data_IF_042419014675
#
_entry.id   IF_042419014675
#
_cell.length_a   1.000
_cell.length_b   1.000
_cell.length_c   1.000
_cell.angle_alpha   90.00
_cell.angle_beta   90.00
_cell.angle_gamma   90.00
#
_symmetry.space_group_name_H-M   'P 1'
#
loop_
_entity.id
_entity.type
_entity.pdbx_description
1 polymer ?
#
# COMPACT_ATOMS: atom_id res chain seq x y z
N UNK A 1 65.31 -20.94 25.84
CA UNK A 1 65.72 -19.60 25.48
C UNK A 1 64.82 -18.53 26.19
N UNK A 2 63.50 -18.40 25.92
CA UNK A 2 62.84 -17.52 26.86
C UNK A 2 63.37 -16.75 27.92
N UNK A 3 63.56 -17.00 29.23
CA UNK A 3 64.43 -16.57 30.16
C UNK A 3 64.96 -15.48 30.31
N UNK A 4 66.20 -15.74 29.13
CA UNK A 4 67.15 -14.92 29.06
C UNK A 4 67.07 -13.09 27.93
N UNK A 5 65.83 -14.04 26.99
CA UNK A 5 65.14 -12.75 26.22
C UNK A 5 64.04 -12.06 26.74
N UNK A 6 63.52 -12.00 28.10
CA UNK A 6 62.81 -11.49 29.04
C UNK A 6 63.13 -10.70 30.12
N UNK A 7 64.54 -11.18 30.13
CA UNK A 7 65.36 -10.54 31.62
C UNK A 7 66.04 -9.55 30.75
N UNK A 8 66.55 -9.50 29.03
CA UNK A 8 66.38 -8.29 28.47
C UNK A 8 65.81 -7.33 28.02
N UNK A 9 64.17 -7.55 27.59
CA UNK A 9 63.38 -7.25 27.55
C UNK A 9 63.17 -6.19 29.04
N UNK A 10 62.65 -6.65 30.74
CA UNK A 10 62.38 -6.16 31.19
C UNK A 10 63.61 -5.36 31.51
N UNK A 11 65.17 -5.44 31.65
CA UNK A 11 65.56 -4.47 32.26
C UNK A 11 66.27 -2.96 30.38
N UNK A 12 65.40 -3.48 29.41
CA UNK A 12 65.63 -2.73 28.35
C UNK A 12 64.43 -1.77 28.78
N UNK A 13 63.18 -2.36 29.21
CA UNK A 13 62.05 -1.65 29.66
C UNK A 13 62.21 -0.90 30.36
N UNK A 14 62.97 -0.88 31.43
CA UNK A 14 63.07 -0.44 33.20
C UNK A 14 64.48 0.92 32.93
N UNK A 15 65.45 0.31 31.88
CA UNK A 15 66.52 1.81 31.33
C UNK A 15 65.94 2.45 30.40
N UNK A 16 64.69 2.03 30.28
CA UNK A 16 64.19 3.18 28.95
C UNK A 16 62.62 4.04 29.51
N UNK A 17 62.28 3.46 31.02
CA UNK A 17 61.08 3.90 31.86
C UNK A 17 61.48 5.33 32.29
N UNK A 18 62.96 5.65 32.61
CA UNK A 18 63.02 7.14 32.97
C UNK A 18 62.89 8.38 31.99
N UNK A 19 63.47 7.45 30.63
CA UNK A 19 63.68 8.53 29.21
C UNK A 19 61.92 8.69 29.03
N UNK A 20 60.92 7.71 29.14
CA UNK A 20 59.56 7.07 28.62
C UNK A 20 59.10 7.96 29.45
N UNK A 21 59.10 8.31 31.04
CA UNK A 21 58.82 9.36 31.66
C UNK A 21 58.61 10.97 30.92
N UNK A 22 59.56 11.26 30.24
CA UNK A 22 59.58 12.19 29.33
C UNK A 22 59.06 12.41 27.64
N UNK A 23 58.92 11.28 27.45
CA UNK A 23 57.85 10.99 25.93
C UNK A 23 56.27 11.32 26.31
N UNK A 24 55.81 12.57 26.09
CA UNK A 24 54.66 12.19 26.35
C UNK A 24 53.86 11.22 25.67
N UNK A 25 53.27 11.06 26.94
CA UNK A 25 51.79 9.53 26.64
C UNK A 25 51.23 9.27 25.59
N UNK A 26 51.38 9.61 24.22
CA UNK A 26 50.81 8.88 23.64
C UNK A 26 51.30 7.51 23.03
N UNK A 27 50.66 6.38 22.72
CA UNK A 27 51.11 5.41 22.02
C UNK A 27 52.21 5.34 20.74
N UNK A 28 51.55 5.86 20.12
CA UNK A 28 52.00 6.69 18.91
C UNK A 28 53.51 7.12 19.20
N UNK A 29 53.78 8.37 19.96
CA UNK A 29 55.02 8.64 20.68
C UNK A 29 56.44 7.59 21.26
N UNK A 30 55.15 6.44 21.98
CA UNK A 30 55.96 5.78 22.42
C UNK A 30 56.71 4.46 21.65
N UNK A 31 56.30 4.12 20.61
CA UNK A 31 56.15 2.97 19.58
C UNK A 31 57.26 3.95 18.70
N UNK A 32 57.58 5.05 18.41
CA UNK A 32 58.63 5.53 17.73
C UNK A 32 59.90 5.53 18.32
N UNK A 33 59.88 5.75 19.61
CA UNK A 33 60.91 5.73 20.48
C UNK A 33 61.58 4.54 20.79
N UNK A 34 60.62 3.51 21.07
CA UNK A 34 61.20 1.89 20.77
C UNK A 34 61.82 1.97 19.26
N UNK A 35 61.14 2.05 18.23
CA UNK A 35 61.27 1.62 16.91
C UNK A 35 62.82 2.28 16.46
N UNK A 36 63.03 3.69 16.99
CA UNK A 36 64.13 4.47 16.11
C UNK A 36 65.42 4.63 17.38
N UNK A 37 64.88 5.33 19.03
CA UNK A 37 65.83 5.69 19.74
C UNK A 37 66.75 4.37 20.78
N UNK A 38 66.16 3.56 21.08
CA UNK A 38 66.22 2.64 21.38
C UNK A 38 67.13 1.83 21.11
N UNK A 39 67.32 1.22 19.67
CA UNK A 39 68.55 0.64 19.02
C UNK A 39 69.61 0.80 19.05
N UNK A 40 69.74 2.55 18.48
CA UNK A 40 70.88 3.53 18.52
C UNK A 40 71.36 3.62 19.62
N UNK A 41 70.74 3.58 21.27
CA UNK A 41 71.60 4.02 22.33
C UNK A 41 72.41 2.94 22.45
N UNK A 42 72.07 1.64 21.99
CA UNK A 42 72.55 0.01 22.51
C UNK A 42 73.58 -0.39 21.50
N UNK A 43 73.60 0.54 20.65
CA UNK A 43 74.49 0.06 19.77
C UNK A 43 75.86 -0.08 19.75
N UNK A 44 76.38 0.64 20.71
CA UNK A 44 77.88 0.78 21.10
C UNK A 44 77.95 -0.13 22.34
N UNK A 45 76.93 -0.39 23.49
CA UNK A 45 77.11 -0.60 24.58
C UNK A 45 76.17 -2.01 24.64
N UNK A 46 75.94 -2.93 24.17
CA UNK A 46 75.15 -4.21 24.39
C UNK A 46 75.89 -5.16 25.47
N UNK A 47 77.19 -4.88 25.90
CA UNK A 47 77.73 -6.06 27.20
C UNK A 47 77.01 -5.46 28.15
N UNK A 48 77.03 -3.81 28.46
CA UNK A 48 76.14 -3.62 30.21
C UNK A 48 74.75 -3.86 29.88
N UNK A 49 74.44 -3.86 28.90
CA UNK A 49 73.03 -4.45 28.48
C UNK A 49 72.51 -5.88 29.29
N UNK A 50 73.12 -6.69 28.47
CA UNK A 50 73.36 -7.81 29.29
C UNK A 50 73.71 -8.59 30.12
N UNK A 51 75.01 -8.08 30.73
CA UNK A 51 75.13 -8.32 32.23
C UNK A 51 74.23 -8.00 33.32
N UNK A 52 73.59 -6.82 32.84
CA UNK A 52 72.16 -6.05 33.97
C UNK A 52 71.17 -7.36 33.81
N UNK A 53 71.05 -7.49 32.58
CA UNK A 53 69.76 -8.79 31.99
C UNK A 53 70.42 -10.09 32.85
N UNK A 54 71.32 -10.77 32.73
CA UNK A 54 71.66 -11.98 33.36
C UNK A 54 71.83 -11.91 34.95
N UNK A 55 72.21 -10.31 35.40
CA UNK A 55 71.71 -10.60 37.16
C UNK A 55 70.45 -10.87 37.32
N UNK A 56 69.47 -10.30 36.55
CA UNK A 56 67.54 -11.08 36.90
C UNK A 56 67.51 -12.32 37.07
N UNK A 57 67.30 -12.58 38.45
CA UNK A 57 66.73 -13.44 38.97
C UNK A 57 65.13 -13.63 39.35
N UNK A 58 64.37 -14.37 38.48
CA UNK A 58 63.25 -14.51 38.34
C UNK A 58 62.52 -15.74 39.04
N UNK A 59 61.75 -15.08 40.32
CA UNK A 59 60.86 -16.20 41.39
C UNK A 59 60.02 -16.86 40.71
N UNK A 60 60.56 -18.06 39.95
CA UNK A 60 59.66 -19.32 39.58
C UNK A 60 58.18 -19.58 40.24
N UNK A 61 57.94 -19.40 41.29
CA UNK A 61 56.39 -19.43 42.13
C UNK A 61 55.80 -18.17 41.81
N UNK A 62 56.10 -16.93 41.92
CA UNK A 62 55.90 -15.97 41.31
C UNK A 62 55.38 -15.65 39.63
N UNK A 63 56.20 -16.54 38.59
CA UNK A 63 56.06 -16.47 37.55
C UNK A 63 54.95 -17.39 37.50
N UNK A 64 54.78 -18.32 37.96
CA UNK A 64 53.67 -19.63 37.56
C UNK A 64 52.31 -18.59 38.08
N UNK A 65 52.33 -18.10 39.15
CA UNK A 65 51.10 -17.46 39.68
C UNK A 65 50.87 -16.20 38.72
N UNK A 66 51.74 -15.50 38.17
CA UNK A 66 51.02 -14.51 37.63
C UNK A 66 50.52 -15.29 36.11
N UNK A 67 50.92 -16.23 35.94
CA UNK A 67 50.88 -16.92 34.63
C UNK A 67 48.92 -17.51 34.71
N UNK A 68 49.26 -18.20 36.06
CA UNK A 68 47.50 -18.42 36.37
C UNK A 68 46.33 -17.44 36.21
N UNK A 69 47.33 -16.15 36.92
CA UNK A 69 46.21 -15.15 37.37
C UNK A 69 45.79 -14.01 35.61
N UNK A 70 46.95 -14.65 34.62
CA UNK A 70 46.68 -13.90 33.29
C UNK A 70 45.51 -14.94 33.20
N UNK A 71 45.75 -16.11 33.10
CA UNK A 71 44.71 -16.79 32.79
C UNK A 71 43.44 -17.05 32.90
N UNK A 72 43.26 -16.61 34.16
CA UNK A 72 42.14 -16.19 34.30
C UNK A 72 41.35 -14.72 34.30
N UNK A 73 42.26 -13.86 34.36
CA UNK A 73 41.86 -12.54 33.09
C UNK A 73 41.67 -13.16 32.16
N UNK A 74 42.08 -13.55 31.47
CA UNK A 74 42.15 -13.59 29.87
C UNK A 74 40.69 -14.39 29.48
N UNK A 75 40.19 -15.46 30.29
CA UNK A 75 39.38 -16.35 30.15
C UNK A 75 37.88 -15.50 30.62
N UNK A 76 37.71 -14.57 31.68
CA UNK A 76 36.63 -13.90 31.92
C UNK A 76 37.16 -12.76 30.77
N UNK A 77 37.51 -11.73 30.13
CA UNK A 77 37.36 -11.46 28.82
C UNK A 77 36.97 -12.39 27.83
N UNK A 78 37.32 -12.82 27.66
CA UNK A 78 36.85 -14.04 26.69
C UNK A 78 34.86 -14.11 27.04
N UNK A 79 34.92 -14.49 28.01
CA UNK A 79 33.47 -14.60 28.83
C UNK A 79 32.49 -13.19 28.50
N UNK A 80 33.04 -11.74 28.93
CA UNK A 80 32.71 -10.65 28.52
C UNK A 80 32.81 -10.07 27.10
N UNK A 81 33.69 -11.30 26.19
CA UNK A 81 33.00 -10.80 24.52
C UNK A 81 32.40 -11.62 24.45
N UNK A 82 32.21 -12.83 24.77
CA UNK A 82 30.85 -13.24 24.16
C UNK A 82 29.59 -12.78 25.06
N UNK A 83 29.55 -12.03 26.10
CA UNK A 83 28.76 -11.40 26.64
C UNK A 83 28.46 -9.68 26.10
N UNK A 84 29.24 -9.33 25.57
CA UNK A 84 29.02 -8.34 24.67
C UNK A 84 28.48 -8.26 23.24
N UNK A 85 28.57 -9.48 22.96
CA UNK A 85 28.37 -9.99 20.97
C UNK A 85 26.63 -10.83 21.48
N UNK A 86 26.27 -11.16 22.51
CA UNK A 86 25.18 -11.66 23.10
C UNK A 86 23.99 -9.91 22.98
N UNK A 87 24.96 -9.22 23.82
CA UNK A 87 23.66 -7.98 23.82
C UNK A 87 23.76 -6.84 23.21
N UNK A 88 24.67 -7.13 22.20
CA UNK A 88 24.87 -6.53 20.54
C UNK A 88 23.39 -6.84 20.14
N UNK A 89 23.42 -8.24 19.63
CA UNK A 89 22.35 -8.91 18.99
C UNK A 89 20.78 -8.68 19.93
N UNK A 90 21.01 -9.05 21.00
CA UNK A 90 19.99 -8.74 21.75
C UNK A 90 18.76 -6.89 21.37
N UNK A 91 19.75 -6.05 21.62
CA UNK A 91 19.91 -4.79 20.80
C UNK A 91 19.75 -4.36 19.78
N UNK A 92 20.11 -5.10 18.88
CA UNK A 92 19.49 -5.65 17.43
C UNK A 92 18.03 -5.72 17.36
N UNK A 93 17.87 -6.68 18.02
CA UNK A 93 16.52 -7.14 18.22
C UNK A 93 15.07 -6.48 18.57
N UNK A 94 15.78 -5.80 19.74
CA UNK A 94 14.62 -4.86 20.72
C UNK A 94 14.55 -3.68 19.45
N UNK A 95 15.97 -3.06 18.83
CA UNK A 95 15.68 -1.81 17.67
C UNK A 95 14.87 -2.20 16.76
N UNK A 96 14.56 -3.30 16.19
CA UNK A 96 13.93 -4.17 14.92
C UNK A 96 12.37 -3.83 15.49
N UNK A 97 12.54 -4.85 17.24
CA UNK A 97 11.05 -4.52 17.35
C UNK A 97 10.52 -3.13 17.73
N UNK A 98 11.41 -2.47 18.26
CA UNK A 98 10.51 -1.13 18.35
C UNK A 98 10.42 -0.39 16.93
N UNK A 99 10.51 -0.61 15.91
CA UNK A 99 10.86 0.35 14.70
C UNK A 99 9.26 -0.47 14.06
N UNK A 100 8.94 -1.97 14.24
CA UNK A 100 7.94 -2.26 14.14
C UNK A 100 6.67 -2.06 14.40
N UNK A 101 6.67 -1.76 16.06
CA UNK A 101 5.55 -1.12 16.65
C UNK A 101 5.59 0.43 16.81
N UNK A 102 6.50 1.23 15.75
CA UNK A 102 6.25 2.37 15.58
C UNK A 102 5.42 2.27 14.01
N UNK A 103 5.79 1.38 13.19
CA UNK A 103 5.18 1.15 11.84
C UNK A 103 3.83 0.86 12.54
N UNK A 104 3.27 -0.44 13.18
CA UNK A 104 1.64 -0.88 13.55
C UNK A 104 1.16 0.21 14.05
N UNK A 105 1.59 1.03 15.27
CA UNK A 105 1.01 2.13 15.95
C UNK A 105 0.72 3.37 14.37
N UNK A 106 1.82 3.51 13.49
CA UNK A 106 1.40 4.66 12.35
C UNK A 106 0.00 3.99 11.08
N UNK A 107 0.51 3.23 11.23
CA UNK A 107 -0.84 2.08 10.28
C UNK A 107 -2.12 2.18 11.06
N UNK A 108 -2.15 2.01 12.78
CA UNK A 108 -3.46 2.18 13.47
C UNK A 108 -4.13 3.79 13.43
N UNK A 109 -2.97 4.48 13.61
CA UNK A 109 -3.39 6.31 13.62
C UNK A 109 -3.84 6.46 12.25
N UNK A 110 -3.11 6.08 11.37
CA UNK A 110 -3.79 6.53 9.58
C UNK A 110 -5.04 5.68 9.01
N UNK A 111 -5.52 4.66 9.35
CA UNK A 111 -6.65 4.24 9.50
C UNK A 111 -7.70 4.51 10.62
N UNK A 112 -7.65 5.19 11.68
CA UNK A 112 -8.39 5.84 12.58
C UNK A 112 -8.47 7.60 12.09
N UNK A 113 -7.41 7.83 11.46
CA UNK A 113 -7.65 9.31 10.85
C UNK A 113 -8.45 8.60 9.08
N UNK A 114 -8.68 8.18 8.97
CA UNK A 114 -9.16 7.68 7.26
C UNK A 114 -10.28 7.53 7.64
N UNK A 115 -11.17 6.49 8.82
CA UNK A 115 -12.68 6.31 9.28
C UNK A 115 -13.18 8.11 10.11
N UNK A 116 -12.13 8.68 10.43
CA UNK A 116 -12.83 9.69 10.70
C UNK A 116 -13.40 10.62 9.71
N UNK A 117 -12.41 10.78 8.65
CA UNK A 117 -12.48 11.50 7.62
C UNK A 117 -13.94 10.81 6.66
N UNK A 118 -14.01 9.33 6.49
CA UNK A 118 -14.55 8.61 6.04
C UNK A 118 -16.41 8.84 6.74
N UNK A 119 -16.76 9.30 8.20
CA UNK A 119 -18.04 9.18 8.77
C UNK A 119 -18.24 10.91 8.57
N UNK A 120 -16.78 12.00 8.70
CA UNK A 120 -17.32 13.02 8.20
C UNK A 120 -18.31 13.69 7.59
N UNK A 121 -17.29 12.74 6.00
CA UNK A 121 -17.86 12.66 4.61
C UNK A 121 -19.56 11.76 4.41
N UNK A 122 -19.50 11.00 5.27
CA UNK A 122 -21.10 10.25 5.06
C UNK A 122 -21.97 11.52 5.84
N UNK A 123 -21.49 12.03 6.86
CA UNK A 123 -22.77 12.72 7.67
C UNK A 123 -22.80 14.25 6.93
N UNK A 124 -21.58 14.66 6.06
CA UNK A 124 -22.15 15.77 5.17
C UNK A 124 -22.95 15.55 4.29
N UNK A 125 -22.44 14.33 3.33
CA UNK A 125 -23.92 13.75 2.30
C UNK A 125 -25.02 13.54 2.71
N UNK A 126 -25.31 12.92 3.73
CA UNK A 126 -26.55 12.67 4.25
C UNK A 126 -27.46 13.65 4.82
N UNK A 127 -26.32 15.32 5.49
CA UNK A 127 -27.00 16.25 5.83
C UNK A 127 -27.24 17.12 4.19
N UNK A 128 -26.85 16.88 3.07
CA UNK A 128 -26.83 17.61 1.57
C UNK A 128 -27.74 16.46 1.24
N UNK A 129 -28.21 15.43 1.22
CA UNK A 129 -29.27 14.60 0.74
C UNK A 129 -30.66 15.13 1.68
N UNK A 130 -30.36 15.15 2.90
CA UNK A 130 -31.73 15.93 3.73
C UNK A 130 -32.01 16.98 3.17
N UNK A 131 -31.01 17.85 2.82
CA UNK A 131 -31.79 19.07 2.45
C UNK A 131 -32.20 19.35 0.90
N UNK A 132 -31.38 18.27 0.14
CA UNK A 132 -32.23 18.07 -0.91
C UNK A 132 -33.51 17.63 -1.23
N UNK A 133 -33.65 16.83 -0.18
CA UNK A 133 -35.15 16.22 -0.02
C UNK A 133 -35.97 17.07 0.70
N UNK A 134 -35.70 17.80 1.31
CA UNK A 134 -36.63 18.87 1.82
C UNK A 134 -37.07 19.74 0.69
N UNK A 135 -36.06 20.21 -0.35
CA UNK A 135 -36.24 21.27 -1.64
C UNK A 135 -37.02 20.39 -2.58
N UNK A 136 -36.86 19.31 -2.38
CA UNK A 136 -37.42 18.18 -3.73
C UNK A 136 -39.02 18.25 -3.23
N UNK A 137 -39.55 18.05 -1.65
CA UNK A 137 -41.14 17.91 -1.12
C UNK A 137 -41.28 19.17 -1.41
N UNK A 138 -40.89 20.43 -1.05
CA UNK A 138 -41.78 21.68 -1.20
C UNK A 138 -41.40 21.72 -3.22
N UNK A 139 -41.27 21.47 -3.51
CA UNK A 139 -41.25 21.64 -5.02
C UNK A 139 -42.41 20.70 -4.99
N UNK A 140 -42.52 18.95 -4.71
CA UNK A 140 -43.42 18.57 -5.11
C UNK A 140 -44.82 19.08 -4.58
N UNK A 141 -44.63 19.50 -3.03
CA UNK A 141 -46.29 20.00 -2.96
C UNK A 141 -46.52 21.39 -3.51
N UNK A 142 -45.50 22.47 -3.88
CA UNK A 142 -45.88 23.39 -4.83
C UNK A 142 -46.36 22.66 -6.16
N UNK A 143 -45.56 21.91 -6.78
CA UNK A 143 -46.14 21.43 -8.28
C UNK A 143 -47.66 20.08 -7.81
N UNK A 144 -48.11 19.52 -7.00
CA UNK A 144 -49.02 19.18 -6.31
C UNK A 144 -50.38 20.31 -6.02
N UNK A 145 -50.25 21.25 -5.69
CA UNK A 145 -50.91 22.44 -5.90
C UNK A 145 -51.13 22.85 -6.84
N UNK A 146 -49.93 23.03 -7.75
CA UNK A 146 -50.14 23.37 -8.94
C UNK A 146 -51.25 22.29 -9.79
N UNK A 147 -50.74 21.29 -9.74
CA UNK A 147 -51.20 20.56 -10.20
C UNK A 147 -52.90 19.82 -10.02
N UNK A 148 -52.89 20.19 -8.65
CA UNK A 148 -54.90 20.01 -8.31
C UNK A 148 -55.09 21.46 -8.51
N UNK A 149 -54.55 22.54 -8.81
CA UNK A 149 -55.53 23.30 -9.58
C UNK A 149 -55.85 23.56 -10.59
N UNK A 150 -54.22 22.80 -11.67
CA UNK A 150 -54.52 22.00 -13.21
C UNK A 150 -55.80 20.98 -13.40
N UNK A 151 -56.25 20.18 -12.11
CA UNK A 151 -56.66 19.33 -11.89
C UNK A 151 -58.32 19.23 -11.43
N UNK A 152 -58.48 20.29 -10.50
CA UNK A 152 -59.82 21.05 -10.96
C UNK A 152 -60.08 22.28 -12.23
N UNK A 153 -58.88 22.04 -12.53
CA UNK A 153 -59.16 22.37 -14.28
C UNK A 153 -59.68 21.61 -15.08
N UNK A 154 -58.79 20.43 -15.42
CA UNK A 154 -58.84 19.29 -15.97
C UNK A 154 -59.79 17.76 -15.42
N UNK A 155 -60.22 18.04 -14.25
CA UNK A 155 -61.17 17.26 -13.71
C UNK A 155 -62.81 17.48 -15.05
N UNK A 156 -62.97 18.63 -16.21
CA UNK A 156 -63.57 18.23 -16.97
C UNK A 156 -63.30 17.62 -17.71
N UNK A 157 -62.09 16.95 -18.35
CA UNK A 157 -61.61 15.86 -19.18
C UNK A 157 -60.98 14.71 -19.00
N UNK A 158 -61.55 13.50 -18.56
CA UNK A 158 -61.23 12.10 -18.58
C UNK A 158 -59.89 11.52 -18.39
N UNK A 159 -59.97 10.50 -17.36
CA UNK A 159 -59.31 9.70 -17.21
C UNK A 159 -58.39 8.63 -18.33
N UNK A 160 -57.38 7.69 -17.70
CA UNK A 160 -57.55 6.67 -17.96
C UNK A 160 -55.28 6.30 -18.39
N UNK A 161 -54.68 5.54 -17.74
CA UNK A 161 -54.10 4.38 -18.15
C UNK A 161 -52.73 3.67 -17.16
N UNK A 162 -53.15 2.83 -16.57
CA UNK A 162 -52.39 2.19 -15.92
C UNK A 162 -52.20 0.29 -16.28
N UNK A 163 -51.52 -0.16 -17.12
CA UNK A 163 -51.22 -1.11 -17.77
C UNK A 163 -49.66 -1.60 -17.77
N UNK A 164 -48.74 -0.70 -17.65
CA UNK A 164 -47.39 -1.48 -17.76
C UNK A 164 -46.68 -1.86 -16.44
N UNK A 165 -47.29 -2.01 -15.70
CA UNK A 165 -46.44 -1.97 -14.40
C UNK A 165 -45.88 -3.90 -14.17
N UNK A 166 -46.59 -4.63 -14.67
CA UNK A 166 -46.70 -5.78 -14.12
C UNK A 166 -45.81 -7.04 -14.50
N UNK A 167 -44.94 -6.36 -16.19
CA UNK A 167 -44.01 -7.33 -16.79
C UNK A 167 -42.80 -6.75 -16.09
N UNK A 168 -42.14 -6.72 -15.43
CA UNK A 168 -41.17 -6.13 -14.95
C UNK A 168 -40.44 -7.24 -13.97
N UNK A 169 -41.30 -7.52 -13.01
CA UNK A 169 -41.81 -8.32 -11.79
C UNK A 169 -41.11 -9.38 -12.17
N UNK A 170 -41.58 -9.96 -13.37
CA UNK A 170 -41.23 -11.50 -13.29
C UNK A 170 -39.82 -12.06 -13.72
N UNK A 171 -39.03 -10.71 -14.60
CA UNK A 171 -37.29 -11.24 -14.95
C UNK A 171 -36.57 -11.00 -13.60
N UNK A 172 -36.87 -10.51 -13.08
CA UNK A 172 -35.84 -10.34 -11.47
C UNK A 172 -35.88 -12.05 -10.45
N UNK A 173 -37.44 -12.13 -11.10
CA UNK A 173 -37.25 -13.47 -9.80
C UNK A 173 -36.88 -14.86 -10.41
N UNK A 174 -36.29 -14.83 -11.60
CA UNK A 174 -35.98 -15.85 -12.53
C UNK A 174 -34.27 -15.99 -11.90
N UNK A 175 -34.01 -14.48 -11.98
CA UNK A 175 -32.33 -14.67 -12.09
C UNK A 175 -31.97 -15.10 -10.65
N UNK A 176 -32.47 -14.38 -9.78
CA UNK A 176 -32.61 -14.76 -7.90
C UNK A 176 -32.78 -16.19 -7.50
N UNK A 177 -33.68 -16.55 -8.60
CA UNK A 177 -33.42 -18.51 -8.41
C UNK A 177 -32.53 -19.27 -9.06
N UNK A 178 -32.01 -19.06 -10.09
CA UNK A 178 -30.34 -19.48 -10.39
C UNK A 178 -29.28 -19.56 -9.65
N UNK A 179 -28.97 -18.22 -9.04
CA UNK A 179 -28.43 -17.76 -8.28
C UNK A 179 -28.18 -18.41 -6.91
N UNK A 180 -29.53 -18.76 -6.20
CA UNK A 180 -29.09 -19.63 -4.91
C UNK A 180 -28.92 -20.73 -5.39
N UNK A 181 -29.36 -21.60 -6.48
CA UNK A 181 -28.87 -22.68 -6.73
C UNK A 181 -27.49 -22.94 -7.15
N UNK A 182 -26.85 -21.85 -7.33
CA UNK A 182 -25.12 -22.02 -7.94
C UNK A 182 -24.31 -22.03 -6.78
N UNK A 183 -25.04 -21.32 -5.24
CA UNK A 183 -24.56 -20.90 -3.99
C UNK A 183 -24.68 -22.27 -3.02
N UNK A 184 -26.29 -23.11 -3.17
CA UNK A 184 -26.14 -24.32 -2.68
C UNK A 184 -25.52 -25.13 -3.61
N UNK A 185 -24.93 -25.61 -4.49
CA UNK A 185 -23.98 -26.56 -4.83
C UNK A 185 -22.57 -26.41 -4.39
N UNK A 186 -22.15 -24.98 -4.73
CA UNK A 186 -20.68 -24.65 -3.92
C UNK A 186 -20.60 -24.97 -2.71
N UNK A 187 -21.36 -24.96 -1.81
CA UNK A 187 -21.45 -24.96 -0.18
C UNK A 187 -21.93 -26.56 0.15
N UNK A 188 -22.16 -27.21 -0.87
CA UNK A 188 -22.46 -28.67 -0.87
C UNK A 188 -20.62 -29.52 -0.79
N UNK A 189 -20.07 -28.76 -2.39
CA UNK A 189 -18.92 -29.05 -2.06
C UNK A 189 -17.73 -28.76 -1.44
N UNK A 190 -17.92 -27.88 -0.93
CA UNK A 190 -17.03 -27.38 0.26
C UNK A 190 -16.87 -28.44 1.47
N UNK A 191 -18.27 -28.97 2.10
CA UNK A 191 -18.18 -29.72 3.09
C UNK A 191 -18.08 -31.26 2.78
N UNK A 192 -17.58 -31.72 1.68
CA UNK A 192 -16.91 -33.12 1.12
C UNK A 192 -16.43 -33.41 1.09
N UNK A 193 -15.24 -32.58 0.34
CA UNK A 193 -13.91 -32.76 1.16
C UNK A 193 -12.97 -32.76 2.23
N UNK A 194 -13.70 -32.38 2.92
CA UNK A 194 -12.75 -32.42 4.72
C UNK A 194 -13.06 -33.96 5.04
N UNK A 195 -14.04 -34.49 4.77
CA UNK A 195 -14.61 -35.66 5.38
C UNK A 195 -13.64 -37.01 4.95
N UNK A 196 -13.32 -36.56 3.41
CA UNK A 196 -12.26 -37.76 2.80
C UNK A 196 -11.22 -37.70 3.29
N UNK A 197 -10.47 -36.91 3.54
CA UNK A 197 -9.00 -36.52 3.64
C UNK A 197 -8.75 -37.13 5.18
N UNK A 198 -9.85 -36.60 6.26
CA UNK A 198 -9.72 -37.11 7.60
C UNK A 198 -10.05 -38.19 7.75
N UNK A 199 -11.03 -39.51 7.14
CA UNK A 199 -10.51 -40.60 7.06
C UNK A 199 -9.54 -41.12 6.74
N UNK A 200 -9.08 -41.04 5.61
CA UNK A 200 -7.59 -41.62 5.22
C UNK A 200 -6.66 -41.13 6.47
N UNK A 201 -6.62 -40.18 7.07
CA UNK A 201 -5.65 -39.55 7.92
C UNK A 201 -6.10 -40.38 9.29
N UNK A 202 -6.81 -40.76 9.46
CA UNK A 202 -7.62 -41.71 10.67
C UNK A 202 -6.64 -43.51 10.32
N UNK A 203 -6.99 -43.74 9.42
CA UNK A 203 -6.73 -44.65 8.93
C UNK A 203 -4.79 -44.98 8.90
N UNK A 204 -4.59 -44.09 8.25
CA UNK A 204 -2.84 -44.15 8.65
C UNK A 204 -2.49 -43.69 10.25
N UNK A 205 -2.65 -42.85 11.04
CA UNK A 205 -2.96 -42.74 12.97
C UNK A 205 -3.13 -44.82 13.22
N UNK A 206 -3.97 -45.29 12.68
CA UNK A 206 -4.15 -46.42 13.52
C UNK A 206 -3.71 -47.84 13.28
N UNK A 207 -3.06 -47.50 11.63
CA UNK A 207 -1.66 -48.70 11.20
C UNK A 207 -0.22 -48.42 12.05
N UNK A 208 -0.30 -46.76 12.57
CA UNK A 208 1.43 -46.51 13.23
C UNK A 208 0.95 -46.68 14.52
N UNK A 209 -0.02 -46.74 15.07
CA UNK A 209 -0.55 -46.91 16.63
C UNK A 209 -0.40 -48.68 16.72
N UNK A 210 -0.86 -48.88 16.11
CA UNK A 210 -0.98 -50.41 15.74
C UNK A 210 0.92 -51.43 16.11
N UNK A 211 1.03 -50.66 14.66
CA UNK A 211 3.23 -50.98 14.60
C UNK A 211 3.51 -50.75 16.25
N UNK A 212 3.34 -49.47 16.22
CA UNK A 212 4.45 -49.22 17.77
C UNK A 212 4.09 -49.90 19.19
N UNK A 213 2.42 -50.22 19.29
CA UNK A 213 2.48 -51.12 19.86
C UNK A 213 2.65 -52.67 19.80
N UNK A 214 2.36 -53.14 19.04
CA UNK A 214 3.58 -54.60 18.24
C UNK A 214 5.27 -54.45 18.60
N UNK A 215 5.92 -53.27 18.16
CA UNK A 215 6.77 -53.51 18.36
C UNK A 215 7.44 -53.10 20.46
N UNK A 216 6.65 -52.25 21.09
CA UNK A 216 6.40 -51.91 22.46
C UNK A 216 6.56 -53.24 22.75
N UNK A 217 5.51 -54.08 22.98
CA UNK A 217 5.64 -55.73 23.02
C UNK A 217 6.63 -56.45 23.03
N UNK A 218 7.51 -56.16 21.93
CA UNK A 218 8.55 -57.32 21.51
C UNK A 218 10.07 -56.90 22.33
N UNK A 219 9.42 -55.70 22.53
CA UNK A 219 10.93 -54.79 23.12
C UNK A 219 10.72 -55.26 24.50
N UNK A 220 9.98 -55.64 25.66
CA UNK A 220 9.62 -55.86 26.75
C UNK A 220 9.81 -57.26 26.92
N UNK A 221 9.15 -57.78 25.73
CA UNK A 221 9.95 -59.71 26.00
C UNK A 221 11.36 -59.60 25.95
N UNK A 222 11.84 -59.04 24.98
CA UNK A 222 13.86 -58.82 25.37
C UNK A 222 14.25 -58.67 26.29
N UNK A 223 13.76 -57.79 26.91
CA UNK A 223 13.95 -56.95 28.40
C UNK A 223 13.78 -58.28 29.28
N UNK A 224 12.24 -58.66 29.56
CA UNK A 224 12.31 -59.66 30.41
C UNK A 224 13.41 -60.92 29.98
N UNK A 225 13.43 -61.30 28.79
CA UNK A 225 14.49 -62.44 28.59
C UNK A 225 15.66 -62.33 29.37
N UNK A 226 16.54 -61.01 29.30
CA UNK A 226 17.92 -60.03 29.75
C UNK A 226 17.68 -60.85 31.48
N UNK A 227 16.33 -60.22 32.05
CA UNK A 227 16.29 -60.30 33.30
C UNK A 227 15.98 -61.98 33.50
N UNK A 228 15.77 -62.68 33.05
CA UNK A 228 15.91 -64.03 33.06
C UNK A 228 16.94 -64.57 33.38
N UNK A 229 17.89 -64.40 32.32
CA UNK A 229 19.30 -64.67 31.45
C UNK A 229 20.19 -64.35 32.63
N UNK A 230 19.96 -63.29 33.43
CA UNK A 230 20.52 -62.34 34.66
C UNK A 230 20.30 -63.35 35.88
N UNK A 231 19.44 -63.25 36.03
CA UNK A 231 18.96 -64.47 37.45
C UNK A 231 19.50 -65.63 36.94
N UNK A 232 18.97 -66.82 36.60
CA UNK A 232 20.12 -68.10 36.15
C UNK A 232 21.55 -67.83 35.78
N UNK A 233 22.12 -66.61 35.47
CA UNK A 233 23.14 -66.39 35.47
C UNK A 233 23.94 -66.26 37.14
N UNK A 234 23.26 -65.34 37.92
CA UNK A 234 23.43 -64.96 39.37
C UNK A 234 23.18 -66.56 40.34
N UNK A 235 22.05 -67.59 39.96
CA UNK A 235 22.12 -68.59 40.42
C UNK A 235 23.26 -69.60 40.25
N UNK A 236 23.28 -69.45 38.68
CA UNK A 236 24.80 -70.51 38.50
C UNK A 236 25.89 -69.86 39.11
N UNK A 237 26.58 -68.68 39.09
CA UNK A 237 27.33 -68.04 40.07
C UNK A 237 27.62 -68.78 41.23
N UNK A 238 26.11 -68.28 42.06
CA UNK A 238 26.27 -68.96 43.68
C UNK A 238 26.26 -70.47 43.77
N UNK A 239 25.69 -71.19 42.66
CA UNK A 239 25.87 -72.46 43.05
C UNK A 239 27.79 -73.04 43.07
N UNK A 240 28.12 -72.32 41.71
CA UNK A 240 29.63 -72.60 41.40
C UNK A 240 30.46 -72.45 42.88
N UNK A 241 30.05 -70.99 43.64
CA UNK A 241 30.61 -70.74 44.79
C UNK A 241 30.56 -71.57 46.04
N UNK A 242 29.15 -72.34 46.07
CA UNK A 242 28.87 -72.97 46.91
C UNK A 242 29.58 -74.50 46.42
N UNK A 243 30.09 -75.13 45.61
CA UNK A 243 30.37 -76.46 45.15
C UNK A 243 32.12 -75.92 45.39
N UNK A 244 31.97 -75.38 45.18
CA UNK A 244 33.57 -74.52 45.17
C UNK A 244 34.08 -75.26 46.88
N UNK A 245 33.51 -74.44 47.63
CA UNK A 245 33.40 -74.39 49.07
C UNK A 245 32.91 -75.48 49.72
N UNK A 246 31.92 -76.45 49.07
CA UNK A 246 31.62 -77.91 49.67
C UNK A 246 33.11 -78.64 49.15
N UNK A 247 33.68 -78.78 48.30
CA UNK A 247 35.10 -79.31 47.47
C UNK A 247 35.96 -78.83 47.89
N UNK A 248 36.68 -77.68 49.11
CA UNK A 248 37.49 -78.09 49.52
C UNK A 248 37.62 -78.85 50.51
N UNK A 249 37.07 -80.02 50.68
CA UNK A 249 37.14 -80.81 51.64
C UNK A 249 37.85 -82.61 50.76
N UNK A 250 37.94 -82.28 49.11
CA UNK A 250 38.15 -83.53 48.19
C UNK A 250 38.96 -82.97 47.00
N UNK A 251 39.82 -83.30 46.77
CA UNK A 251 40.59 -82.82 45.29
C UNK A 251 39.50 -82.98 44.25
N UNK A 252 39.04 -81.57 43.85
CA UNK A 252 38.60 -81.57 42.10
C UNK A 252 38.45 -81.90 41.35
N UNK A 253 38.23 -83.07 40.12
CA UNK A 253 38.66 -82.98 39.61
C UNK A 253 38.97 -82.00 37.92
N UNK A 254 39.97 -81.73 37.64
CA UNK A 254 40.17 -80.47 36.64
C UNK A 254 39.25 -80.54 35.30
N UNK A 255 38.48 -81.49 35.40
CA UNK A 255 37.37 -81.36 34.10
C UNK A 255 35.98 -80.83 34.11
N UNK A 256 35.79 -80.80 35.86
CA UNK A 256 34.69 -80.22 36.31
C UNK A 256 34.39 -78.94 36.59
N UNK A 257 35.78 -78.45 36.71
CA UNK A 257 36.30 -77.07 36.92
C UNK A 257 36.11 -76.26 35.58
N UNK A 258 36.63 -76.96 34.38
CA UNK A 258 36.47 -76.35 33.12
C UNK A 258 35.18 -76.14 32.24
N UNK A 259 33.95 -77.67 32.68
CA UNK A 259 32.41 -77.57 32.58
C UNK A 259 32.01 -75.89 33.18
N UNK A 260 32.34 -75.87 34.44
CA UNK A 260 31.77 -74.94 34.99
C UNK A 260 31.79 -72.98 34.39
N UNK A 261 33.38 -73.01 34.18
CA UNK A 261 33.80 -72.10 33.03
C UNK A 261 33.45 -71.93 32.18
N UNK A 262 32.67 -72.71 31.11
CA UNK A 262 32.21 -72.64 29.77
C UNK A 262 30.59 -72.29 30.24
N UNK A 263 30.22 -73.36 31.17
CA UNK A 263 28.72 -72.52 31.44
C UNK A 263 28.41 -71.21 31.88
N UNK A 264 29.28 -71.08 32.10
CA UNK A 264 29.43 -69.47 32.89
C UNK A 264 29.10 -68.31 31.38
N UNK A 265 30.60 -68.57 30.96
CA UNK A 265 31.13 -67.47 29.64
C UNK A 265 29.76 -68.24 28.54
N UNK A 266 28.60 -69.30 28.53
CA UNK A 266 27.86 -69.61 27.36
C UNK A 266 26.41 -68.62 27.96
N UNK A 267 26.33 -68.66 29.26
CA UNK A 267 25.44 -68.12 30.25
C UNK A 267 25.54 -66.48 30.04
N UNK A 268 26.71 -65.82 30.21
CA UNK A 268 27.31 -64.55 29.78
C UNK A 268 27.24 -64.15 28.46
N UNK A 269 27.47 -64.91 27.11
CA UNK A 269 27.31 -64.69 26.10
C UNK A 269 25.82 -64.44 25.49
N UNK A 270 25.52 -65.57 26.15
CA UNK A 270 23.39 -65.95 25.93
C UNK A 270 22.84 -64.07 26.11
N UNK A 271 23.28 -64.06 27.63
CA UNK A 271 22.72 -62.54 27.76
C UNK A 271 23.23 -61.50 27.08
N UNK A 272 24.69 -61.25 26.94
CA UNK A 272 25.05 -60.50 25.84
C UNK A 272 24.14 -60.40 24.36
N UNK A 273 23.64 -61.54 23.66
CA UNK A 273 22.94 -61.83 22.24
C UNK A 273 21.44 -61.07 22.95
N UNK A 274 20.99 -61.74 23.95
CA UNK A 274 19.78 -60.61 24.25
C UNK A 274 19.68 -59.44 24.20
N UNK A 275 20.89 -58.55 24.86
CA UNK A 275 21.24 -57.60 25.53
C UNK A 275 21.15 -56.34 23.62
N UNK A 276 21.99 -57.12 22.66
CA UNK A 276 22.38 -56.68 21.45
C UNK A 276 20.87 -56.81 20.37
N UNK A 277 19.97 -58.09 20.88
CA UNK A 277 19.17 -57.88 20.21
C UNK A 277 17.68 -57.05 20.66
N UNK A 278 17.95 -56.79 21.88
CA UNK A 278 17.16 -55.81 22.79
C UNK A 278 17.10 -54.71 21.86
N UNK A 279 18.79 -53.89 21.98
CA UNK A 279 19.03 -52.68 21.64
C UNK A 279 18.90 -52.44 20.20
N UNK A 280 19.00 -53.43 19.16
CA UNK A 280 18.76 -53.16 17.69
C UNK A 280 17.06 -53.35 17.79
N UNK A 281 16.62 -53.86 18.37
CA UNK A 281 14.82 -53.61 18.43
C UNK A 281 14.43 -52.03 18.73
N UNK A 282 15.51 -51.91 20.00
CA UNK A 282 15.37 -50.15 20.26
C UNK A 282 15.60 -48.84 18.84
N UNK A 283 16.58 -49.58 18.31
CA UNK A 283 17.18 -48.79 17.47
C UNK A 283 16.51 -48.88 16.05
N UNK A 284 15.75 -50.28 15.53
CA UNK A 284 15.32 -49.64 14.64
C UNK A 284 13.98 -49.16 14.78
N UNK A 285 13.40 -48.96 15.92
CA UNK A 285 11.91 -48.37 16.35
C UNK A 285 12.68 -46.76 16.11
N UNK A 286 13.49 -46.36 17.07
CA UNK A 286 13.96 -45.03 16.60
C UNK A 286 13.91 -44.49 15.24
N UNK A 287 14.65 -45.67 14.13
CA UNK A 287 14.52 -44.89 13.19
C UNK A 287 13.25 -45.48 11.79
N UNK A 288 12.42 -45.94 12.67
CA UNK A 288 11.13 -45.76 11.97
C UNK A 288 10.06 -44.22 12.95
N UNK A 289 10.63 -43.79 14.13
CA UNK A 289 10.04 -42.89 14.20
C UNK A 289 10.76 -41.93 13.80
N UNK A 290 11.69 -41.83 13.59
CA UNK A 290 12.36 -40.53 12.98
C UNK A 290 12.47 -40.46 11.18
N UNK A 291 12.14 -41.66 10.18
CA UNK A 291 11.61 -41.97 8.88
C UNK A 291 9.88 -41.05 9.08
N UNK A 292 9.18 -41.80 10.43
CA UNK A 292 7.45 -41.16 10.22
C UNK A 292 7.56 -39.79 10.22
N UNK A 293 8.60 -38.96 11.59
CA UNK A 293 8.68 -37.65 11.98
C UNK A 293 9.12 -36.67 10.66
N UNK A 294 10.24 -37.26 10.05
CA UNK A 294 10.65 -37.00 8.57
C UNK A 294 9.43 -36.48 7.35
N UNK A 295 8.30 -38.09 7.05
CA UNK A 295 7.47 -37.74 6.00
C UNK A 295 6.41 -36.79 6.77
N UNK A 296 6.05 -36.89 8.13
CA UNK A 296 4.92 -35.59 8.80
C UNK A 296 5.88 -33.84 8.36
N UNK A 297 7.22 -33.95 8.54
CA UNK A 297 7.57 -32.87 8.15
C UNK A 297 7.90 -32.54 6.73
N UNK A 298 8.13 -33.31 5.91
CA UNK A 298 8.25 -33.21 4.26
C UNK A 298 6.57 -32.31 3.54
N UNK A 299 5.15 -33.86 4.44
CA UNK A 299 3.86 -32.93 4.11
C UNK A 299 3.75 -31.73 4.86
N UNK A 300 4.28 -31.56 5.48
CA UNK A 300 3.71 -29.90 6.41
C UNK A 300 4.43 -29.11 5.12
N UNK A 301 5.91 -29.03 4.87
CA UNK A 301 6.66 -28.39 3.94
C UNK A 301 5.79 -28.19 2.81
N UNK A 302 5.26 -29.66 2.11
CA UNK A 302 4.05 -29.68 1.22
C UNK A 302 3.22 -28.68 1.03
N UNK A 303 2.56 -28.94 2.41
CA UNK A 303 1.00 -28.46 2.53
C UNK A 303 1.17 -26.55 2.09
N UNK A 304 2.52 -26.26 3.20
CA UNK A 304 2.76 -24.69 3.33
C UNK A 304 3.18 -24.05 1.72
N UNK A 305 4.34 -25.26 1.22
CA UNK A 305 4.16 -24.46 -0.23
C UNK A 305 3.29 -24.38 -1.26
N UNK A 306 2.29 -25.46 -0.78
CA UNK A 306 1.22 -25.49 -1.73
C UNK A 306 0.02 -23.84 -1.39
N UNK A 307 -0.25 -23.87 0.05
CA UNK A 307 -0.59 -22.74 0.07
C UNK A 307 -0.06 -21.04 0.02
N UNK A 308 1.28 -21.42 0.08
CA UNK A 308 2.34 -20.37 -0.64
C UNK A 308 1.92 -19.69 -2.01
N UNK A 309 1.99 -21.06 -3.15
CA UNK A 309 1.44 -20.81 -3.85
C UNK A 309 -0.05 -20.56 -4.73
N UNK A 310 -0.91 -20.58 -3.56
CA UNK A 310 -2.38 -19.93 -3.38
C UNK A 310 -2.35 -18.86 -3.45
N UNK A 311 -2.10 -18.23 -2.13
CA UNK A 311 -1.73 -16.50 -2.13
C UNK A 311 -1.19 -16.04 -3.16
N UNK A 312 0.16 -16.88 -3.82
CA UNK A 312 0.51 -15.58 -4.99
C UNK A 312 -0.51 -15.42 -6.05
N UNK A 313 -0.82 -16.52 -6.38
CA UNK A 313 -1.84 -16.83 -7.16
C UNK A 313 -2.88 -15.53 -7.04
N UNK A 314 -3.43 -15.99 -6.01
CA UNK A 314 -4.69 -14.89 -5.26
C UNK A 314 -4.11 -12.99 -5.21
N UNK A 315 -2.80 -12.86 -5.04
CA UNK A 315 -2.27 -11.89 -4.79
C UNK A 315 -1.85 -11.19 -6.26
N UNK A 316 -1.75 -12.00 -7.28
CA UNK A 316 -1.44 -11.59 -8.79
C UNK A 316 -2.60 -11.28 -9.29
N UNK A 317 -3.61 -12.19 -9.12
CA UNK A 317 -5.00 -11.82 -9.50
C UNK A 317 -5.44 -10.25 -9.07
N UNK A 318 -5.25 -10.50 -7.85
CA UNK A 318 -5.65 -8.80 -7.23
C UNK A 318 -4.95 -7.96 -7.43
N UNK A 319 -3.75 -7.99 -8.43
CA UNK A 319 -2.97 -6.74 -8.39
C UNK A 319 -3.60 -6.69 -10.12
N UNK A 320 -3.80 -7.50 -10.77
CA UNK A 320 -4.09 -6.93 -12.28
C UNK A 320 -5.41 -6.60 -12.07
N UNK A 321 -6.51 -6.67 -11.43
CA UNK A 321 -7.77 -6.15 -11.11
C UNK A 321 -7.63 -5.05 -10.23
N UNK A 322 -6.55 -4.61 -9.32
CA UNK A 322 -5.68 -3.39 -9.26
C UNK A 322 -5.52 -2.26 -10.29
N UNK A 323 -5.07 -2.75 -11.54
CA UNK A 323 -4.23 -2.17 -12.45
C UNK A 323 -5.68 -1.62 -13.56
N UNK A 324 -6.24 -2.31 -13.49
CA UNK A 324 -7.59 -2.50 -14.35
C UNK A 324 -8.29 -1.30 -13.89
N UNK A 325 -8.39 -1.61 -12.41
CA UNK A 325 -9.25 -0.08 -11.67
C UNK A 325 -8.49 0.94 -11.58
N UNK A 326 -7.16 0.97 -11.79
CA UNK A 326 -6.53 2.31 -12.00
C UNK A 326 -6.76 3.00 -13.37
N UNK A 327 -6.51 1.93 -14.48
CA UNK A 327 -6.63 2.54 -15.53
C UNK A 327 -8.40 3.06 -16.16
N UNK A 328 -9.07 2.37 -15.55
CA UNK A 328 -10.43 2.87 -15.89
C UNK A 328 -10.65 4.24 -15.01
N UNK A 329 -10.04 4.77 -13.74
CA UNK A 329 -9.76 5.71 -13.02
C UNK A 329 -9.42 7.06 -13.89
N UNK A 330 -8.40 6.85 -14.55
CA UNK A 330 -7.04 7.65 -15.78
C UNK A 330 -8.03 7.62 -16.46
N UNK A 331 -8.80 7.13 -17.61
CA UNK A 331 -9.82 7.64 -18.56
C UNK A 331 -10.77 7.86 -17.85
N UNK A 332 -11.66 7.98 -16.98
CA UNK A 332 -12.71 9.00 -16.10
C UNK A 332 -12.32 10.18 -15.92
N UNK A 333 -10.97 10.16 -15.62
CA UNK A 333 -10.20 11.17 -15.05
C UNK A 333 -9.98 12.18 -16.54
N UNK A 334 -9.39 11.60 -17.29
CA UNK A 334 -9.52 11.98 -18.52
C UNK A 334 -10.41 13.22 -19.14
N UNK A 335 -11.62 12.11 -19.17
CA UNK A 335 -13.26 12.50 -20.04
C UNK A 335 -13.48 13.60 -19.06
N UNK A 336 -13.58 13.43 -17.24
CA UNK A 336 -13.78 14.63 -16.73
C UNK A 336 -12.85 15.79 -17.24
N UNK A 337 -11.63 15.60 -17.34
CA UNK A 337 -10.44 16.78 -18.16
C UNK A 337 -11.13 17.52 -18.71
N UNK A 338 -11.53 16.63 -20.15
CA UNK A 338 -12.26 16.97 -21.58
C UNK A 338 -13.77 17.30 -21.45
N UNK A 339 -14.55 17.22 -20.74
CA UNK A 339 -15.66 17.90 -20.13
C UNK A 339 -15.30 19.17 -19.62
N UNK A 340 -14.57 19.40 -18.63
CA UNK A 340 -14.51 20.63 -18.03
C UNK A 340 -13.59 21.54 -19.00
N UNK A 341 -12.86 21.62 -20.07
CA UNK A 341 -12.52 22.10 -20.84
C UNK A 341 -13.49 22.35 -22.20
N UNK A 342 -14.21 21.62 -22.42
CA UNK A 342 -15.51 22.04 -23.59
C UNK A 342 -16.79 22.64 -22.46
N UNK A 343 -17.21 22.99 -21.52
CA UNK A 343 -17.75 23.43 -21.00
C UNK A 343 -17.02 24.81 -20.64
N UNK A 344 -15.49 24.78 -20.48
CA UNK A 344 -15.00 26.74 -20.72
C UNK A 344 -15.09 26.87 -22.10
N UNK A 345 -15.23 26.28 -22.89
CA UNK A 345 -14.94 26.73 -24.33
C UNK A 345 -16.48 27.21 -24.88
N UNK A 346 -17.82 26.26 -24.51
CA UNK A 346 -19.24 26.06 -24.56
C UNK A 346 -19.27 28.07 -23.95
N UNK A 347 -18.96 28.06 -22.78
CA UNK A 347 -18.97 29.18 -21.85
C UNK A 347 -18.51 30.77 -22.41
N UNK A 348 -17.03 30.62 -23.26
CA UNK A 348 -15.99 31.64 -23.65
C UNK A 348 -17.22 31.45 -24.90
N UNK A 349 -17.66 30.72 -25.76
CA UNK A 349 -18.47 30.98 -26.99
C UNK A 349 -19.98 31.69 -27.11
N UNK A 350 -20.58 31.53 -25.76
CA UNK A 350 -21.71 32.08 -25.62
C UNK A 350 -20.90 33.51 -25.25
N UNK A 351 -20.09 33.83 -24.47
CA UNK A 351 -19.83 34.82 -23.84
C UNK A 351 -19.48 36.07 -25.39
N UNK A 352 -18.94 35.15 -26.29
CA UNK A 352 -18.73 36.02 -27.64
C UNK A 352 -19.47 36.25 -28.37
N UNK A 353 -20.52 35.91 -28.40
CA UNK A 353 -21.79 35.95 -28.94
C UNK A 353 -22.79 36.87 -28.06
N UNK A 354 -23.32 37.24 -26.57
CA UNK A 354 -23.36 38.15 -25.59
C UNK A 354 -22.73 39.17 -26.46
N UNK A 355 -21.18 39.19 -26.62
CA UNK A 355 -20.40 40.31 -27.19
C UNK A 355 -20.73 40.85 -28.47
N UNK A 356 -20.66 40.00 -29.16
CA UNK A 356 -21.20 40.71 -30.95
C UNK A 356 -22.54 41.03 -31.21
N UNK A 357 -23.44 40.80 -29.75
CA UNK A 357 -24.94 41.27 -30.15
C UNK A 357 -25.14 42.28 -29.35
N UNK A 358 -24.02 42.80 -28.17
CA UNK A 358 -24.49 44.19 -27.79
C UNK A 358 -23.53 44.54 -28.60
N UNK A 359 -22.39 44.35 -29.05
CA UNK A 359 -22.04 45.53 -30.02
C UNK A 359 -22.86 45.78 -31.27
N UNK A 360 -23.40 44.80 -31.88
CA UNK A 360 -24.52 45.23 -33.10
C UNK A 360 -25.91 45.64 -33.13
N UNK A 361 -26.21 45.40 -31.67
CA UNK A 361 -27.15 47.13 -31.00
C UNK A 361 -26.30 47.69 -30.73
N UNK A 362 -25.09 48.26 -29.91
CA UNK A 362 -24.52 49.54 -30.26
C UNK A 362 -24.26 50.12 -31.37
N UNK A 363 -24.35 48.93 -32.67
CA UNK A 363 -23.94 50.06 -34.27
C UNK A 363 -25.30 50.27 -34.66
N UNK A 364 -26.51 49.60 -34.33
CA UNK A 364 -27.79 50.05 -34.35
C UNK A 364 -27.99 51.27 -33.85
N UNK A 365 -27.61 51.36 -32.73
CA UNK A 365 -28.09 52.46 -31.71
C UNK A 365 -27.37 54.17 -32.37
N UNK A 366 -26.24 53.29 -32.41
CA UNK A 366 -25.47 54.78 -33.16
C UNK A 366 -25.91 55.17 -34.33
N UNK A 367 -26.23 54.12 -35.36
CA UNK A 367 -26.79 54.78 -36.78
C UNK A 367 -28.04 55.23 -36.81
N UNK A 368 -29.23 55.03 -35.27
CA UNK A 368 -30.44 55.41 -35.14
C UNK A 368 -29.93 56.79 -34.79
N UNK A 369 -29.02 57.62 -33.93
CA UNK A 369 -28.88 59.00 -33.30
C UNK A 369 -27.93 59.66 -34.44
N UNK A 370 -27.75 59.11 -35.50
CA UNK A 370 -27.13 59.63 -36.67
C UNK A 370 -28.25 59.88 -37.59
N UNK A 371 -28.80 59.02 -37.71
CA UNK A 371 -30.30 59.34 -38.85
C UNK A 371 -31.18 61.06 -37.82
N UNK A 372 -31.56 60.54 -36.42
CA UNK A 372 -31.99 61.72 -35.63
C UNK A 372 -31.43 62.82 -35.65
N UNK A 373 -30.08 63.07 -35.42
CA UNK A 373 -29.26 64.10 -35.86
C UNK A 373 -29.68 64.75 -37.81
N UNK A 374 -29.50 64.21 -38.40
CA UNK A 374 -30.02 64.41 -39.75
C UNK A 374 -31.20 65.07 -39.97
N UNK A 375 -32.28 64.44 -39.11
CA UNK A 375 -33.29 64.80 -39.16
C UNK A 375 -33.70 65.96 -38.71
N UNK A 376 -33.15 66.24 -37.76
CA UNK A 376 -32.86 67.67 -37.08
C UNK A 376 -32.74 68.58 -37.69
N UNK A 377 -31.08 68.13 -38.39
CA UNK A 377 -30.64 69.62 -39.02
C UNK A 377 -31.25 69.31 -40.55
N UNK A 378 -32.50 68.69 -40.97
CA UNK A 378 -33.10 68.97 -42.08
C UNK A 378 -34.21 69.89 -41.84
N UNK A 379 -35.13 69.43 -40.55
CA UNK A 379 -35.79 70.39 -39.66
C UNK A 379 -35.85 72.03 -39.69
N UNK A 380 -34.39 71.70 -39.20
CA UNK A 380 -33.89 73.28 -38.75
C UNK A 380 -33.41 73.87 -39.77
N UNK A 381 -33.03 73.32 -40.76
CA UNK A 381 -32.60 73.91 -42.25
C UNK A 381 -34.01 74.48 -42.79
N UNK A 382 -34.99 73.61 -43.12
CA UNK A 382 -36.68 74.07 -43.20
C UNK A 382 -37.20 75.02 -42.67
N UNK A 383 -36.81 75.31 -41.17
CA UNK A 383 -37.41 76.53 -40.30
C UNK A 383 -36.49 77.75 -40.27
N UNK A 384 -35.20 77.57 -40.77
CA UNK A 384 -34.64 78.70 -41.59
C UNK A 384 -34.96 79.05 -42.59
N UNK A 385 -35.06 78.55 -43.47
CA UNK A 385 -35.14 79.20 -44.81
C UNK A 385 -36.63 79.85 -44.48
N UNK A 386 -36.43 81.52 -44.42
CA UNK A 386 -37.48 82.13 -44.58
C UNK A 386 -38.14 82.59 -45.54
N UNK A 387 -39.32 83.40 -45.93
CA UNK A 387 -39.85 82.99 -46.97
C UNK A 387 -39.26 83.50 -48.47
N UNK A 388 -38.64 84.71 -48.16
CA UNK A 388 -37.48 85.21 -48.89
C UNK A 388 -36.47 83.82 -49.32
N UNK A 389 -35.70 83.47 -48.59
CA UNK A 389 -35.02 82.01 -49.34
C UNK A 389 -35.42 81.34 -49.49
N UNK A 390 -36.54 81.06 -49.90
CA UNK A 390 -37.77 80.02 -50.21
C UNK A 390 -38.05 80.91 -52.06
N UNK A 391 -38.30 82.07 -51.56
CA UNK A 391 -38.49 82.63 -53.25
C UNK A 391 -37.40 83.12 -53.79
N UNK A 392 -36.02 83.28 -53.42
CA UNK A 392 -34.56 83.34 -53.88
C UNK A 392 -34.05 81.75 -54.79
N UNK A 393 -34.77 80.68 -54.02
CA UNK A 393 -34.24 79.32 -54.41
C UNK A 393 -34.99 79.35 -55.54
N UNK A 394 -36.36 79.51 -55.29
CA UNK A 394 -37.43 79.15 -56.66
C UNK A 394 -37.45 80.38 -57.41
N UNK A 395 -36.57 81.52 -57.56
CA UNK A 395 -36.31 82.46 -58.76
C UNK A 395 -34.65 81.98 -59.58
N UNK A 396 -33.65 81.39 -58.66
CA UNK A 396 -32.78 80.42 -58.88
C UNK A 396 -33.04 79.17 -59.41
N UNK A 397 -34.28 78.67 -59.27
CA UNK A 397 -34.89 77.21 -60.25
C UNK A 397 -35.66 77.88 -61.36
N UNK A 398 -36.30 78.68 -61.08
CA UNK A 398 -36.98 79.92 -62.21
C UNK A 398 -35.94 79.96 -63.55
N UNK A 399 -34.63 80.75 -63.07
CA UNK A 399 -33.74 80.99 -63.88
C UNK A 399 -33.04 80.03 -64.74
N UNK A 400 -32.71 78.75 -63.70
CA UNK A 400 -32.30 77.29 -64.21
C UNK A 400 -33.58 76.66 -65.24
N UNK A 401 -34.87 76.82 -64.66
CA UNK A 401 -35.88 76.35 -65.74
C UNK A 401 -35.54 77.12 -66.78
N UNK A 402 -35.49 78.59 -67.21
CA UNK A 402 -35.17 79.93 -68.24
C UNK A 402 -34.01 79.15 -68.96
N UNK A 403 -33.31 78.79 -68.24
CA UNK A 403 -31.62 78.39 -69.08
C UNK A 403 -31.80 77.15 -69.27
N UNK A 404 -32.72 76.31 -68.83
CA UNK A 404 -32.69 75.04 -69.28
C UNK A 404 -33.92 74.73 -70.74
N UNK A 405 -34.77 75.85 -70.20
CA UNK A 405 -35.76 76.27 -71.66
C UNK A 405 -34.97 77.02 -72.94
N UNK A 406 -33.97 77.89 -72.41
CA UNK A 406 -33.56 78.69 -73.25
C UNK A 406 -32.22 77.86 -74.20
N UNK A 407 -31.49 76.93 -73.16
CA UNK A 407 -30.39 75.69 -74.08
C UNK A 407 -31.84 74.85 -75.24
N UNK A 408 -32.81 74.64 -74.54
CA UNK A 408 -33.58 73.13 -75.10
C UNK A 408 -34.30 73.97 -76.31
N UNK A 409 -34.53 75.55 -76.59
CA UNK A 409 -34.97 76.25 -77.78
C UNK A 409 -34.01 76.23 -78.52
N UNK A 410 -32.64 76.40 -78.47
CA UNK A 410 -31.77 76.71 -78.93
C UNK A 410 -31.41 75.71 -79.62
N UNK A 411 -31.76 74.48 -78.95
CA UNK A 411 -31.46 73.16 -79.24
C UNK A 411 -32.57 72.25 -80.77
N UNK A 412 -33.90 73.20 -80.25
CA UNK A 412 -34.73 73.31 -81.46
C UNK A 412 -34.88 74.08 -82.54
N UNK A 413 -33.48 74.62 -83.21
CA UNK A 413 -33.14 75.37 -84.37
C UNK A 413 -32.00 74.46 -85.28
N UNK A 414 -31.29 73.76 -84.38
CA UNK A 414 -30.29 73.18 -85.27
C UNK A 414 -30.42 71.31 -84.94
N UNK A 415 -31.20 70.48 -86.07
CA UNK A 415 -30.79 69.43 -86.52
C UNK A 415 -31.62 67.95 -85.32
N UNK A 416 -32.51 67.79 -85.01
CA UNK A 416 -32.76 66.65 -85.96
C UNK A 416 -32.26 65.15 -85.59
N UNK A 417 -33.48 64.06 -85.19
CA UNK A 417 -33.49 63.04 -84.92
C UNK A 417 -32.20 62.64 -84.04
N UNK A 418 -32.28 61.62 -82.88
CA UNK A 418 -33.54 60.27 -83.18
C UNK A 418 -33.94 60.19 -81.38
N UNK A 419 -34.67 59.45 -81.43
CA UNK A 419 -35.53 58.26 -80.95
C UNK A 419 -34.91 57.89 -79.44
N UNK A 420 -35.91 57.60 -78.17
CA UNK A 420 -36.23 56.76 -77.49
C UNK A 420 -35.17 55.79 -76.58
N UNK A 421 -35.04 55.83 -75.42
CA UNK A 421 -35.70 55.10 -74.32
C UNK A 421 -35.21 55.14 -73.05
N UNK A 422 -36.83 54.98 -72.03
CA UNK A 422 -36.36 55.30 -70.93
C UNK A 422 -36.09 53.61 -70.35
N UNK A 423 -35.81 53.41 -69.42
CA UNK A 423 -35.86 51.85 -68.46
C UNK A 423 -37.02 52.92 -67.16
N UNK A 424 -37.91 52.13 -66.78
CA UNK A 424 -38.28 52.68 -65.54
C UNK A 424 -38.03 51.27 -64.43
N UNK A 425 -38.02 51.23 -63.24
CA UNK A 425 -38.33 50.33 -61.65
C UNK A 425 -38.92 49.35 -62.79
N UNK A 426 -38.30 48.51 -62.28
CA UNK A 426 -38.79 47.04 -61.83
C UNK A 426 -38.05 46.29 -61.16
N UNK A 427 -38.25 44.74 -60.16
CA UNK A 427 -38.02 43.96 -59.00
C UNK A 427 -37.15 44.01 -58.64
N UNK A 428 -37.09 44.10 -56.72
CA UNK A 428 -38.04 42.85 -55.92
C UNK A 428 -37.23 41.07 -56.19
N UNK A 429 -36.75 41.11 -54.94
CA UNK A 429 -36.63 39.64 -54.50
C UNK A 429 -35.60 38.42 -55.68
N UNK A 430 -34.50 37.95 -54.71
CA UNK A 430 -34.02 36.54 -54.34
C UNK A 430 -33.11 36.76 -53.02
N UNK A 431 -34.07 35.74 -52.28
CA UNK A 431 -33.34 34.84 -51.40
C UNK A 431 -32.49 35.00 -50.12
N UNK A 432 -33.04 35.18 -49.05
CA UNK A 432 -32.64 34.49 -48.07
C UNK A 432 -33.74 33.43 -47.80
N UNK A 433 -32.77 32.30 -48.19
CA UNK A 433 -33.58 30.91 -47.69
C UNK A 433 -32.37 29.85 -47.13
N UNK A 434 -32.45 30.00 -45.46
CA UNK A 434 -32.58 28.71 -44.38
C UNK A 434 -33.18 29.25 -43.59
N UNK A 435 -34.61 29.23 -43.25
CA UNK A 435 -35.12 29.00 -42.25
C UNK A 435 -34.79 27.11 -41.95
N UNK A 436 -34.13 26.85 -40.18
CA UNK A 436 -34.32 25.88 -39.64
C UNK A 436 -34.91 26.34 -38.18
N UNK A 437 -36.71 26.37 -38.10
CA UNK A 437 -37.35 25.89 -37.15
C UNK A 437 -36.69 25.56 -35.65
N UNK A 438 -36.55 26.28 -34.86
CA UNK A 438 -36.88 25.90 -33.19
C UNK A 438 -37.43 26.47 -32.70
N UNK A 439 -38.55 25.89 -32.20
CA UNK A 439 -39.82 26.25 -31.45
C UNK A 439 -39.48 27.43 -30.01
N UNK A 440 -39.85 28.10 -29.66
CA UNK A 440 -40.54 29.05 -28.60
C UNK A 440 -41.16 28.12 -27.97
N UNK A 441 -41.38 27.87 -26.53
CA UNK A 441 -42.36 28.03 -25.79
C UNK A 441 -42.86 29.20 -24.76
N UNK A 442 -42.97 30.27 -24.78
CA UNK A 442 -43.97 31.31 -23.90
C UNK A 442 -45.05 30.79 -23.33
N UNK A 443 -45.10 30.60 -22.26
CA UNK A 443 -46.23 30.90 -21.37
C UNK A 443 -45.71 31.22 -19.72
N UNK A 444 -45.38 32.75 -19.70
CA UNK A 444 -46.25 33.15 -18.67
C UNK A 444 -46.44 33.28 -17.39
N UNK A 445 -46.46 34.39 -16.37
CA UNK A 445 -46.86 34.94 -15.09
C UNK A 445 -46.63 34.31 -13.87
N UNK A 446 -45.75 34.70 -12.95
CA UNK A 446 -46.51 36.40 -12.25
C UNK A 446 -45.70 36.55 -11.05
N UNK A 447 -45.08 38.25 -11.01
CA UNK A 447 -45.58 38.51 -9.92
C UNK A 447 -45.15 38.76 -8.96
N UNK A 448 -44.13 39.10 -7.82
CA UNK A 448 -44.58 39.92 -6.73
C UNK A 448 -43.18 39.36 -5.56
N UNK A 449 -42.45 40.97 -5.20
CA UNK A 449 -42.04 41.56 -3.99
C UNK A 449 -41.57 41.01 -3.16
N UNK A 450 -40.33 42.12 -2.65
CA UNK A 450 -40.11 42.35 -1.51
C UNK A 450 -39.10 41.42 -1.01
N UNK A 451 -37.49 42.00 -0.29
CA UNK A 451 -37.07 43.64 0.39
C UNK A 451 -35.53 43.12 -0.23
N UNK A 452 -34.67 44.18 -0.58
CA UNK A 452 -34.04 44.83 0.55
C UNK A 452 -32.52 44.35 1.17
N UNK A 453 -31.38 44.77 0.47
CA UNK A 453 -30.04 44.69 1.19
C UNK A 453 -29.32 43.44 1.82
N UNK A 454 -28.03 43.25 1.79
CA UNK A 454 -26.95 43.87 2.26
C UNK A 454 -25.70 42.80 1.77
N UNK A 455 -24.51 42.92 1.53
CA UNK A 455 -23.66 42.79 1.19
C UNK A 455 -23.03 42.92 3.12
N UNK A 456 -22.24 42.05 3.40
CA UNK A 456 -20.69 42.09 2.90
C UNK A 456 -19.71 40.75 2.93
N UNK A 457 -18.45 41.01 2.27
CA UNK A 457 -17.26 40.41 2.64
C UNK A 457 -16.88 39.55 4.10
N UNK A 458 -16.41 38.52 4.32
CA UNK A 458 -15.27 38.43 5.39
C UNK A 458 -14.67 37.04 4.78
N UNK A 459 -13.47 36.85 5.32
CA UNK A 459 -12.44 35.79 5.28
C UNK A 459 -12.74 35.36 6.77
N UNK A 460 -12.48 33.73 7.35
CA UNK A 460 -12.13 33.88 8.47
C UNK A 460 -10.70 33.73 8.84
N UNK A 461 -9.97 34.32 9.67
CA UNK A 461 -9.29 33.91 10.35
C UNK A 461 -9.08 32.97 10.92
N UNK A 462 -8.28 32.08 11.11
CA UNK A 462 -7.45 31.15 12.24
C UNK A 462 -7.44 31.73 13.72
N UNK A 463 -8.28 31.03 14.62
CA UNK A 463 -8.02 31.41 16.14
C UNK A 463 -7.59 30.03 16.70
N UNK A 464 -6.24 29.70 17.06
CA UNK A 464 -5.56 28.51 17.46
C UNK A 464 -6.59 29.04 19.58
N UNK A 465 -6.85 27.69 19.70
CA UNK A 465 -7.36 27.62 21.08
C UNK A 465 -6.78 26.49 21.60
N UNK A 466 -5.72 26.65 22.35
CA UNK A 466 -5.40 25.96 23.32
C UNK A 466 -6.32 25.25 24.31
N UNK A 467 -6.06 24.02 24.70
CA UNK A 467 -6.70 23.56 26.26
C UNK A 467 -5.43 23.47 27.45
N UNK A 468 -6.51 24.43 28.20
CA UNK A 468 -5.64 24.29 29.28
C UNK A 468 -6.15 23.00 30.53
N UNK A 469 -4.98 22.67 30.96
CA UNK A 469 -4.86 21.40 31.65
C UNK A 469 -5.09 21.95 32.92
N UNK A 470 -6.55 21.24 33.73
CA UNK A 470 -6.54 21.08 35.22
C UNK A 470 -6.68 19.94 35.88
#
# INVERSE_FOLDING_TARGET
MDRRLHAVQDRLVEHCTQTLKSVQGSVSAVTSYFQKEVPVKHENDHESLFQRAFAVQYNGKKMKKLEKDYMIIHKEEQEEQIEIRRLRNENRLLKQRVENLEKESATLANRLIEGQVLNAQYAEETDQLKHENYTLKKQLEENNNQNINKTIIQNNNQNLLDDNIISNDKEELEVLRETVQNLTSKNRNLQSTPHVEIAALQEELTLVKMRDAEAQVSINELRQRIADLNYEWQLHSSKCKTIREKNNLNESNPTDDAYDLIAHELISLKMREAQLDCDNKILSQKLMDSDTQKQVSYNQIKRQDDEIQRVRLELEESRIRENELRTQLNEIKNQLRDGELKQKEDSMMLRIREVESTQAIGELRQKIAELEVQNQELISHGQIMDEKDLQEKLAELQDEKIFLYKTTNYEESEDGSLTTSLPLLSSINHRLSSSSTILFPTSFISSNHHLRQSTPSLFPTFSSTQPSIS
#
